data_IF_541721188950
#
_entry.id   IF_541721188950
#
_cell.length_a   1.000
_cell.length_b   1.000
_cell.length_c   1.000
_cell.angle_alpha   90.00
_cell.angle_beta   90.00
_cell.angle_gamma   90.00
#
_symmetry.space_group_name_H-M   'P 1'
#
loop_
_entity.id
_entity.type
_entity.pdbx_description
1 polymer ?
#
# COMPACT_ATOMS: atom_id res chain seq x y z
N UNK A 1 9.81 -0.86 -19.65
CA UNK A 1 9.02 -0.57 -17.60
C UNK A 1 7.91 -1.44 -17.37
N UNK A 2 8.01 -2.42 -17.00
CA UNK A 2 6.73 -3.00 -16.30
C UNK A 2 6.28 -1.57 -15.05
N UNK A 3 4.79 -1.02 -16.17
CA UNK A 3 3.74 -0.52 -15.64
C UNK A 3 3.38 -1.27 -14.06
N UNK A 4 3.35 -0.65 -13.16
CA UNK A 4 2.98 -1.15 -12.03
C UNK A 4 1.27 -0.93 -11.99
N UNK A 5 0.90 -2.45 -11.90
CA UNK A 5 -0.62 -2.29 -12.13
C UNK A 5 -1.26 -2.15 -11.32
N UNK A 6 -1.59 -0.78 -10.74
CA UNK A 6 -2.87 -0.39 -9.50
C UNK A 6 -4.28 -0.87 -9.86
N UNK A 7 -4.52 -1.51 -8.67
CA UNK A 7 -6.01 -2.27 -9.07
C UNK A 7 -6.52 -0.61 -8.67
N UNK A 8 -7.75 -0.47 -9.51
CA UNK A 8 -9.01 0.54 -10.09
C UNK A 8 -9.82 0.27 -8.30
N UNK A 9 -9.82 0.60 -7.79
CA UNK A 9 -10.93 0.79 -6.15
C UNK A 9 -11.74 2.04 -6.91
N UNK A 10 -13.39 1.88 -6.71
CA UNK A 10 -14.38 2.79 -6.70
C UNK A 10 -13.59 3.76 -5.63
N UNK A 11 -13.47 4.78 -5.29
CA UNK A 11 -13.01 5.58 -4.27
C UNK A 11 -13.51 5.58 -2.75
N UNK A 12 -15.12 4.56 -2.97
CA UNK A 12 -15.51 4.10 -1.15
C UNK A 12 -15.50 2.57 -1.21
N UNK A 13 -13.93 1.79 -1.95
CA UNK A 13 -13.82 0.47 -1.56
C UNK A 13 -13.20 0.30 -0.09
N UNK A 14 -14.37 -0.06 0.67
CA UNK A 14 -13.73 -0.92 2.53
C UNK A 14 -12.47 -1.63 2.38
N UNK A 15 -11.64 -1.23 3.17
CA UNK A 15 -10.27 -2.00 2.93
C UNK A 15 -10.60 -3.18 3.74
N UNK A 16 -10.05 -4.59 3.15
CA UNK A 16 -10.56 -5.84 3.70
C UNK A 16 -10.03 -6.21 5.22
N UNK A 17 -10.50 -6.76 5.58
CA UNK A 17 -10.30 -7.19 6.84
C UNK A 17 -8.75 -7.79 6.76
N UNK A 18 -8.44 -8.35 5.90
CA UNK A 18 -6.97 -8.79 5.82
C UNK A 18 -6.21 -7.60 6.16
N UNK A 19 -6.21 -6.55 5.81
CA UNK A 19 -5.78 -5.59 5.70
C UNK A 19 -5.39 -4.84 7.31
N UNK A 20 -6.48 -5.47 8.45
CA UNK A 20 -5.93 -5.06 9.68
C UNK A 20 -4.86 -6.21 10.17
N UNK A 21 -4.26 -5.41 11.10
CA UNK A 21 -3.23 -6.38 11.73
C UNK A 21 -3.76 -6.66 12.78
N UNK A 22 -3.47 -7.62 14.06
CA UNK A 22 -3.92 -8.24 14.64
C UNK A 22 -4.39 -7.14 16.22
N UNK A 23 -3.87 -6.13 16.59
CA UNK A 23 -4.07 -4.59 17.11
C UNK A 23 -5.49 -3.82 16.42
N UNK A 24 -6.12 -4.36 15.38
CA UNK A 24 -7.02 -3.55 14.55
C UNK A 24 -6.03 -1.89 14.09
N UNK A 25 -4.71 -1.67 13.94
CA UNK A 25 -4.20 -0.91 13.48
C UNK A 25 -4.56 -1.07 11.59
N UNK A 26 -4.84 -0.52 10.87
CA UNK A 26 -4.45 -0.92 9.54
C UNK A 26 -2.84 -1.41 8.89
N UNK A 27 -2.87 -2.55 8.45
CA UNK A 27 -1.57 -3.06 8.15
C UNK A 27 -1.08 -2.26 6.73
N UNK A 28 0.09 -1.38 6.89
CA UNK A 28 0.41 -0.82 5.45
C UNK A 28 0.60 -1.71 4.83
N UNK A 29 1.81 -2.77 4.55
CA UNK A 29 2.16 -3.78 4.11
C UNK A 29 0.72 -4.55 2.86
N UNK A 30 0.46 -5.30 4.01
CA UNK A 30 -1.26 -5.93 3.12
C UNK A 30 -2.02 -4.79 2.59
N UNK A 31 -1.57 -3.96 2.47
CA UNK A 31 -2.66 -1.97 2.15
C UNK A 31 -2.12 -1.96 0.89
N UNK A 32 -0.56 -2.04 0.85
CA UNK A 32 0.03 -1.85 -0.71
C UNK A 32 0.22 -3.13 -1.44
N UNK A 33 0.44 -4.13 -1.00
CA UNK A 33 0.11 -5.31 -1.85
C UNK A 33 -1.56 -5.63 -2.46
N UNK A 34 -2.48 -4.96 -1.55
CA UNK A 34 -3.40 -5.12 -2.16
C UNK A 34 -3.82 -4.22 -3.27
N UNK A 35 -3.18 -3.17 -3.06
CA UNK A 35 -3.69 -1.69 -3.89
C UNK A 35 -2.50 -2.24 -5.40
N UNK A 36 -1.00 -2.64 -5.10
CA UNK A 36 -0.59 -3.08 -6.35
C UNK A 36 -0.18 -4.41 -6.13
N UNK A 37 -0.92 -5.43 -6.83
CA UNK A 37 -0.37 -6.80 -6.60
C UNK A 37 0.72 -7.54 -7.12
N UNK A 38 1.01 -6.82 -8.09
CA UNK A 38 2.73 -6.76 -8.49
C UNK A 38 3.99 -6.52 -7.89
N UNK A 39 3.36 -5.67 -6.78
CA UNK A 39 5.00 -5.17 -5.42
C UNK A 39 5.24 -6.19 -4.60
N UNK A 40 6.38 -6.52 -4.72
CA UNK A 40 6.56 -7.95 -3.84
C UNK A 40 6.96 -7.55 -2.28
N UNK A 41 6.23 -8.54 -1.73
CA UNK A 41 5.89 -8.46 -0.42
C UNK A 41 7.76 -7.44 0.82
N UNK A 42 8.77 -7.95 0.11
CA UNK A 42 9.58 -7.07 0.41
C UNK A 42 9.82 -5.73 0.07
N UNK A 43 9.42 -5.44 -1.12
CA UNK A 43 9.08 -3.54 -1.60
C UNK A 43 8.15 -3.55 -0.84
N UNK A 44 6.80 -3.99 -0.52
CA UNK A 44 5.59 -3.71 0.38
C UNK A 44 5.83 -3.35 2.40
N UNK A 45 6.40 -4.50 2.75
CA UNK A 45 7.42 -3.77 3.88
C UNK A 45 8.34 -2.76 4.25
N UNK A 46 8.66 -2.58 3.00
CA UNK A 46 9.96 -1.28 2.55
C UNK A 46 9.48 0.08 2.67
N UNK A 47 8.35 0.08 2.14
CA UNK A 47 7.36 0.79 1.82
C UNK A 47 6.35 1.10 2.80
N UNK A 48 5.69 -0.11 3.70
CA UNK A 48 4.89 0.09 4.78
C UNK A 48 5.93 1.20 5.61
N UNK A 49 7.21 0.92 6.10
CA UNK A 49 8.34 1.23 7.07
C UNK A 49 8.64 3.28 6.82
N UNK A 50 8.55 3.33 5.53
CA UNK A 50 8.88 4.62 4.96
C UNK A 50 7.58 5.35 4.70
N UNK A 51 6.20 5.01 4.72
CA UNK A 51 4.97 5.60 5.26
C UNK A 51 4.59 5.59 6.93
N UNK A 52 5.48 4.74 7.64
CA UNK A 52 5.04 4.85 9.16
C UNK A 52 5.65 5.54 9.40
N UNK A 53 7.11 5.94 9.31
CA UNK A 53 8.29 7.06 9.69
C UNK A 53 7.73 8.15 9.29
N UNK A 54 7.20 8.40 8.36
CA UNK A 54 6.58 9.62 7.67
C UNK A 54 5.04 10.11 8.45
N UNK A 55 4.62 9.78 8.83
CA UNK A 55 3.31 9.83 9.67
C UNK A 55 2.16 9.44 8.55
N UNK A 56 2.45 9.07 7.61
CA UNK A 56 1.05 8.97 6.19
C UNK A 56 0.39 8.44 6.47
N UNK A 57 -0.65 8.71 6.19
CA UNK A 57 -2.45 8.70 6.65
C UNK A 57 -2.35 7.15 5.49
N UNK A 58 -3.08 6.46 6.12
CA UNK A 58 -3.34 4.47 4.98
C UNK A 58 -4.37 4.88 4.30
N UNK A 59 -4.35 6.05 3.22
CA UNK A 59 -5.39 6.59 2.34
C UNK A 59 -5.03 5.77 1.47
N UNK A 60 -5.73 5.61 0.54
CA UNK A 60 -5.39 4.54 -0.88
C UNK A 60 -4.10 5.43 -2.23
N UNK A 61 -4.91 7.53 -1.75
CA UNK A 61 -4.02 7.94 -2.74
C UNK A 61 -2.57 8.13 -2.35
N UNK A 62 -2.37 8.51 -1.23
CA UNK A 62 -1.59 8.68 -0.26
C UNK A 62 -0.35 7.24 -0.29
N UNK A 63 -1.01 6.37 -0.47
CA UNK A 63 -0.33 4.66 -0.72
C UNK A 63 -0.03 4.98 -1.99
N UNK A 64 -0.87 4.51 -3.60
CA UNK A 64 -0.38 5.24 -4.31
C UNK A 64 1.14 5.82 -4.62
N UNK A 65 0.51 7.22 -4.16
CA UNK A 65 1.59 8.19 -4.37
C UNK A 65 3.07 7.67 -3.88
N UNK A 66 2.89 6.89 -2.63
CA UNK A 66 3.99 6.27 -1.86
C UNK A 66 4.70 5.21 -2.77
N UNK A 67 3.37 4.55 -3.94
CA UNK A 67 4.47 3.52 -4.69
C UNK A 67 4.71 4.14 -5.61
N UNK A 68 4.57 5.35 -6.22
CA UNK A 68 5.01 6.11 -7.35
C UNK A 68 6.06 6.82 -7.35
N UNK A 69 6.38 7.04 -6.08
CA UNK A 69 7.73 7.78 -5.59
C UNK A 69 8.70 6.78 -5.23
N UNK A 70 8.33 5.56 -4.69
CA UNK A 70 9.69 4.59 -4.60
C UNK A 70 9.69 3.53 -4.72
N UNK A 71 8.46 3.03 -6.08
CA UNK A 71 8.90 1.49 -5.99
C UNK A 71 9.44 2.38 -7.79
N UNK A 72 10.63 2.07 -7.55
CA UNK A 72 11.85 1.96 -8.82
C UNK A 72 11.92 0.58 -9.93
N UNK A 73 11.89 0.72 -11.48
CA UNK A 73 11.73 -0.13 -11.79
C UNK A 73 13.45 -1.20 -11.99
#
# INVERSE_FOLDING_TARGET
MPDLVFRDFPDNTPIPDDCYSCDGAPDLAALLEWICPDLSPDEAERLAAIGEASDLRPDVVSLKRLIEEHARP
#
